data_IF_398412752452
#
_entry.id   IF_398412752452
#
_cell.length_a   1.000
_cell.length_b   1.000
_cell.length_c   1.000
_cell.angle_alpha   90.00
_cell.angle_beta   90.00
_cell.angle_gamma   90.00
#
_symmetry.space_group_name_H-M   'P 1'
#
loop_
_entity.id
_entity.type
_entity.pdbx_description
1 polymer ?
#
# COMPACT_ATOMS: atom_id res chain seq x y z
N UNK A 1 -12.25 -5.92 11.74
CA UNK A 1 -10.99 -5.53 12.07
C UNK A 1 -9.95 -6.65 11.99
N UNK A 2 -8.97 -6.04 11.67
CA UNK A 2 -7.71 -7.36 10.44
C UNK A 2 -6.58 -7.95 11.92
N UNK A 3 -6.66 -9.31 11.64
CA UNK A 3 -5.70 -9.68 12.89
C UNK A 3 -3.83 -9.39 12.43
N UNK A 4 -3.54 -9.31 13.52
CA UNK A 4 -2.20 -8.81 13.21
C UNK A 4 -1.38 -9.93 12.58
N UNK A 5 -1.68 -10.94 12.69
CA UNK A 5 -0.73 -12.38 12.20
C UNK A 5 -0.95 -11.97 10.20
N UNK A 6 -2.13 -11.40 9.72
CA UNK A 6 -2.35 -10.50 8.50
C UNK A 6 -1.35 -10.08 7.79
N UNK A 7 -0.70 -9.53 8.52
CA UNK A 7 0.21 -7.98 8.44
C UNK A 7 1.90 -8.65 8.72
N UNK A 8 2.52 -8.47 7.54
CA UNK A 8 4.25 -8.45 7.85
C UNK A 8 4.59 -8.21 9.00
N UNK A 9 5.79 -9.31 9.51
CA UNK A 9 6.18 -9.01 10.68
C UNK A 9 5.15 -8.68 12.20
N UNK A 10 4.11 -8.97 12.00
CA UNK A 10 2.77 -8.90 12.88
C UNK A 10 2.88 -7.42 12.75
N UNK A 11 2.40 -6.46 11.82
CA UNK A 11 2.04 -4.89 11.99
C UNK A 11 3.49 -4.10 12.12
N UNK A 12 4.60 -4.92 11.85
CA UNK A 12 5.65 -3.94 12.13
C UNK A 12 6.31 -3.54 11.14
N UNK A 13 5.98 -4.21 10.12
CA UNK A 13 6.65 -4.90 8.59
C UNK A 13 6.09 -3.45 7.82
N UNK A 14 5.45 -2.47 8.33
CA UNK A 14 4.77 -1.37 7.46
C UNK A 14 5.65 -0.12 6.97
N UNK A 15 4.78 0.73 6.13
CA UNK A 15 5.64 2.17 5.78
C UNK A 15 4.50 3.26 6.51
N UNK A 16 5.13 4.68 6.95
CA UNK A 16 4.04 5.10 7.46
C UNK A 16 4.08 6.56 7.09
N UNK A 17 3.06 7.66 6.88
CA UNK A 17 4.09 8.72 5.94
C UNK A 17 3.47 9.70 6.97
N UNK A 18 4.03 10.38 7.61
CA UNK A 18 4.32 11.52 8.95
C UNK A 18 4.12 12.77 8.38
N UNK A 19 3.17 14.12 8.82
CA UNK A 19 3.65 15.66 8.92
C UNK A 19 3.70 15.83 10.45
N UNK A 20 4.92 16.57 11.00
CA UNK A 20 4.90 17.12 12.58
C UNK A 20 4.61 16.04 13.40
N UNK A 21 5.15 14.51 13.31
CA UNK A 21 4.89 13.63 14.09
C UNK A 21 3.37 12.91 13.93
N UNK A 22 2.37 13.47 13.07
CA UNK A 22 0.75 13.04 12.74
C UNK A 22 0.73 12.15 11.62
N UNK A 23 0.59 10.96 11.99
CA UNK A 23 0.36 10.05 10.68
C UNK A 23 -0.31 10.39 10.03
N UNK A 24 -0.23 10.15 8.67
CA UNK A 24 -0.91 10.78 7.44
C UNK A 24 -1.39 9.21 6.56
N UNK A 25 -0.72 8.22 6.32
CA UNK A 25 -1.25 7.24 5.42
C UNK A 25 0.06 5.77 5.84
N UNK A 26 -0.55 4.59 5.75
CA UNK A 26 0.26 3.65 6.00
C UNK A 26 -0.26 2.43 5.08
N UNK A 27 1.03 2.03 4.74
CA UNK A 27 0.85 0.45 4.47
C UNK A 27 1.69 -0.45 4.18
N UNK A 28 1.36 -1.99 3.71
CA UNK A 28 2.67 -2.80 3.76
C UNK A 28 2.85 -3.15 2.81
N UNK A 29 4.28 -3.66 3.05
CA UNK A 29 4.81 -4.53 1.77
C UNK A 29 5.46 -6.45 2.40
N UNK A 30 4.15 -6.92 1.62
CA UNK A 30 4.67 -8.35 1.32
C UNK A 30 5.43 -8.67 0.47
N UNK A 31 6.39 -9.09 1.03
CA UNK A 31 7.67 -9.39 -0.05
C UNK A 31 8.13 -10.90 0.23
N UNK A 32 7.33 -11.39 -1.41
CA UNK A 32 7.20 -12.67 -1.81
C UNK A 32 8.44 -13.68 -2.18
N UNK A 33 8.40 -15.14 -2.07
CA UNK A 33 9.82 -15.30 -2.44
C UNK A 33 9.30 -15.41 -3.81
N UNK A 34 8.73 -14.59 -4.57
CA UNK A 34 9.19 -14.54 -6.06
C UNK A 34 10.00 -13.04 -6.26
N UNK A 35 9.57 -12.24 -7.35
CA UNK A 35 9.89 -11.78 -8.40
C UNK A 35 9.21 -10.28 -7.64
N UNK A 36 7.97 -10.51 -7.03
CA UNK A 36 6.85 -9.44 -6.49
C UNK A 36 6.78 -9.13 -5.54
N UNK A 37 6.35 -7.63 -4.93
CA UNK A 37 5.81 -7.55 -4.03
C UNK A 37 4.59 -6.59 -4.10
N UNK A 38 4.13 -6.82 -2.86
CA UNK A 38 2.75 -6.87 -2.59
C UNK A 38 2.30 -6.05 -1.97
N UNK A 39 1.85 -4.76 -2.15
CA UNK A 39 1.65 -3.12 -1.41
C UNK A 39 0.35 -3.34 -1.11
N UNK A 40 -0.11 -3.77 -0.06
CA UNK A 40 -1.26 -3.76 0.48
C UNK A 40 -2.15 -2.74 1.75
N UNK A 41 -3.16 -2.93 2.27
CA UNK A 41 -4.02 -1.98 3.60
C UNK A 41 -3.24 -0.70 3.68
N UNK A 42 -3.52 0.01 2.45
CA UNK A 42 -3.43 1.34 2.57
C UNK A 42 -4.57 1.83 3.17
N UNK A 43 -3.69 2.27 4.23
CA UNK A 43 -4.99 3.12 5.15
C UNK A 43 -4.19 4.27 5.58
N UNK A 44 -5.39 5.22 5.52
CA UNK A 44 -5.26 6.99 5.63
C UNK A 44 -6.20 6.99 7.20
N UNK A 45 -5.25 8.51 7.91
CA UNK A 45 -5.59 8.63 9.09
C UNK A 45 -6.90 9.50 8.84
N UNK A 46 -8.25 9.07 9.22
CA UNK A 46 -9.85 9.53 9.08
C UNK A 46 -9.39 10.94 9.71
N UNK A 47 -8.67 10.91 10.80
CA UNK A 47 -8.19 12.35 11.36
C UNK A 47 -7.52 13.80 11.04
N UNK A 48 -6.94 12.97 9.85
CA UNK A 48 -6.20 13.85 9.27
C UNK A 48 -7.17 14.40 7.87
N UNK A 49 -7.16 15.51 7.41
CA UNK A 49 -8.19 16.14 6.34
C UNK A 49 -7.53 17.16 5.51
N UNK A 50 -5.97 17.56 5.63
CA UNK A 50 -5.52 18.44 4.97
C UNK A 50 -5.28 18.12 3.52
N UNK A 51 -5.00 18.52 2.57
CA UNK A 51 -5.18 18.95 1.18
C UNK A 51 -3.82 17.93 0.53
N UNK A 52 -2.93 17.97 1.73
CA UNK A 52 -1.54 17.06 1.35
C UNK A 52 -1.66 15.81 1.33
N UNK A 53 -2.55 14.77 1.94
CA UNK A 53 -3.22 13.53 2.08
C UNK A 53 -2.87 13.13 1.04
N UNK A 54 -2.87 13.22 0.04
CA UNK A 54 -3.11 12.56 -1.61
C UNK A 54 -1.53 12.62 -2.06
N UNK A 55 -0.58 13.91 -1.75
CA UNK A 55 0.54 13.83 -1.60
C UNK A 55 1.50 12.94 -0.71
N UNK A 56 1.02 12.63 0.45
CA UNK A 56 1.48 11.48 1.17
C UNK A 56 1.32 10.18 0.49
N UNK A 57 0.08 9.69 0.29
CA UNK A 57 -0.33 8.63 -0.71
C UNK A 57 0.28 8.68 -1.60
N UNK A 58 0.74 9.19 -2.52
CA UNK A 58 2.25 8.91 -3.55
C UNK A 58 3.38 9.13 -3.00
N UNK A 59 3.34 9.99 -1.80
CA UNK A 59 4.67 9.42 -1.57
C UNK A 59 4.98 8.14 -0.96
N UNK A 60 4.38 7.61 -0.12
CA UNK A 60 4.43 6.06 0.47
C UNK A 60 4.23 5.25 -1.09
N UNK A 61 3.52 4.98 -2.22
CA UNK A 61 3.33 4.24 -3.22
C UNK A 61 5.05 4.09 -3.55
N UNK A 62 5.70 5.67 -4.28
CA UNK A 62 6.60 5.75 -4.54
C UNK A 62 7.70 5.49 -3.94
N UNK A 63 8.08 5.23 -2.70
CA UNK A 63 9.14 4.99 -1.50
C UNK A 63 8.96 3.32 -1.46
N UNK A 64 7.55 2.84 -1.24
CA UNK A 64 7.36 1.41 -1.52
C UNK A 64 7.95 0.55 -2.89
N UNK A 65 7.89 1.45 -3.78
CA UNK A 65 8.46 0.88 -4.97
C UNK A 65 10.02 0.89 -5.11
N UNK A 66 10.41 2.05 -4.59
CA UNK A 66 12.10 2.45 -4.65
C UNK A 66 12.80 1.01 -3.47
N UNK A 67 12.03 1.27 -2.46
CA UNK A 67 12.46 -0.14 -1.49
C UNK A 67 12.82 -1.47 -2.40
N UNK A 68 11.63 -1.70 -3.25
CA UNK A 68 11.62 -2.99 -3.34
C UNK A 68 12.15 -2.85 -4.54
N UNK A 69 12.65 -2.28 -5.52
CA UNK A 69 13.94 -2.14 -6.59
C UNK A 69 14.71 -2.50 -6.21
N UNK A 70 15.60 -1.37 -4.89
CA UNK A 70 16.72 -1.82 -4.23
C UNK A 70 17.01 -3.17 -3.75
N UNK A 71 15.98 -3.82 -3.14
CA UNK A 71 15.85 -4.96 -2.75
C UNK A 71 15.90 -6.40 -3.89
N UNK A 72 15.76 -5.93 -5.14
CA UNK A 72 16.09 -6.54 -6.23
C UNK A 72 14.63 -7.02 -6.96
N UNK A 73 13.36 -6.79 -6.76
CA UNK A 73 12.47 -7.37 -7.05
C UNK A 73 11.78 -6.42 -8.30
N UNK A 74 11.27 -7.14 -9.15
CA UNK A 74 10.79 -6.93 -10.30
C UNK A 74 9.19 -6.26 -10.81
N UNK A 75 8.61 -6.60 -10.11
CA UNK A 75 6.87 -6.20 -9.89
C UNK A 75 6.54 -5.79 -8.49
N UNK A 76 5.28 -5.24 -8.81
CA UNK A 76 4.89 -4.41 -7.50
C UNK A 76 3.14 -4.87 -8.04
N UNK A 77 2.61 -5.39 -6.95
CA UNK A 77 1.25 -5.81 -7.14
C UNK A 77 0.45 -5.18 -5.82
N UNK A 78 -0.91 -5.41 -6.32
CA UNK A 78 -2.02 -3.93 -5.23
C UNK A 78 -3.18 -4.43 -5.36
N UNK A 79 -3.75 -4.35 -4.56
CA UNK A 79 -5.69 -4.43 -4.95
C UNK A 79 -5.80 -2.75 -4.17
N UNK A 80 -6.57 -2.11 -5.17
CA UNK A 80 -7.05 -1.59 -5.09
C UNK A 80 -8.90 -0.88 -4.73
N UNK A 81 -9.34 -0.64 -3.57
CA UNK A 81 -10.66 -0.67 -3.19
C UNK A 81 -11.63 0.85 -3.64
N UNK A 82 -11.22 1.57 -3.63
CA UNK A 82 -11.66 3.11 -4.07
C UNK A 82 -11.15 3.52 -5.46
N UNK A 83 -12.32 4.07 -5.92
CA UNK A 83 -11.89 4.50 -7.43
C UNK A 83 -10.77 5.51 -7.20
N UNK A 84 -10.56 6.44 -5.66
CA UNK A 84 -9.81 7.64 -6.04
C UNK A 84 -8.48 7.04 -5.52
N UNK A 85 -8.23 5.71 -4.93
CA UNK A 85 -7.03 5.20 -4.94
C UNK A 85 -6.54 4.20 -6.32
N UNK A 86 -7.49 3.81 -6.88
CA UNK A 86 -6.83 3.69 -8.33
C UNK A 86 -6.57 4.46 -9.13
N UNK A 87 -6.97 5.68 -9.12
CA UNK A 87 -6.22 6.68 -10.09
C UNK A 87 -4.88 7.46 -9.57
N UNK A 88 -5.03 7.38 -8.72
CA UNK A 88 -3.61 7.51 -7.91
C UNK A 88 -2.39 6.96 -8.12
N UNK A 89 -2.88 5.20 -8.43
CA UNK A 89 -2.22 5.04 -9.20
C UNK A 89 -1.78 4.50 -9.98
N UNK A 90 -3.09 4.88 -11.30
CA UNK A 90 -2.57 5.16 -12.87
C UNK A 90 -1.92 6.50 -13.09
N UNK A 91 -1.98 7.20 -12.39
CA UNK A 91 -1.19 8.56 -12.64
C UNK A 91 0.00 8.59 -12.04
N UNK A 92 0.47 7.08 -11.13
CA UNK A 92 2.11 6.84 -11.01
C UNK A 92 2.39 5.85 -12.34
N UNK A 93 1.76 5.47 -12.90
CA UNK A 93 2.36 5.22 -14.26
C UNK A 93 2.29 3.35 -13.79
N UNK A 94 0.91 3.02 -13.28
CA UNK A 94 0.91 1.53 -12.88
C UNK A 94 -0.36 1.50 -13.49
N UNK A 95 -0.12 -0.20 -13.86
CA UNK A 95 -1.47 -0.71 -15.17
C UNK A 95 -2.72 -1.00 -13.88
N UNK A 96 -3.93 -0.40 -14.17
CA UNK A 96 -4.75 -0.86 -13.47
C UNK A 96 -5.94 -2.05 -14.00
N UNK A 97 -5.69 -2.99 -14.26
CA UNK A 97 -7.04 -3.71 -14.57
C UNK A 97 -8.51 -3.12 -14.21
N UNK A 98 -9.17 -2.50 -14.79
CA UNK A 98 -10.26 -2.27 -14.98
C UNK A 98 -11.66 -3.24 -14.25
N UNK A 99 -11.20 -5.02 -14.09
CA UNK A 99 -12.38 -5.96 -14.03
C UNK A 99 -12.36 -5.71 -12.24
N UNK A 100 -13.58 -6.39 -11.65
CA UNK A 100 -13.65 -5.88 -10.48
C UNK A 100 -13.23 -7.27 -9.82
N UNK A 101 -12.55 -7.17 -9.04
CA UNK A 101 -11.99 -8.41 -8.35
C UNK A 101 -12.65 -8.62 -6.43
N UNK A 102 -12.46 -9.81 -6.39
CA UNK A 102 -13.15 -10.21 -5.03
C UNK A 102 -11.46 -10.48 -3.95
N UNK A 103 -11.88 -10.16 -2.71
CA UNK A 103 -11.42 -11.23 -1.87
C UNK A 103 -11.46 -12.48 -1.40
N UNK A 104 -10.89 -13.50 -0.98
CA UNK A 104 -10.73 -14.86 -0.91
C UNK A 104 -9.97 -15.14 0.24
N UNK A 105 -10.33 -15.33 1.31
CA UNK A 105 -9.53 -16.02 2.65
C UNK A 105 -10.03 -17.08 3.42
N UNK A 106 -9.32 -17.87 3.63
CA UNK A 106 -9.74 -19.04 5.17
C UNK A 106 -8.84 -18.86 5.28
N UNK A 107 -9.03 -18.99 6.96
CA UNK A 107 -8.58 -19.40 8.00
C UNK A 107 -8.40 -21.26 7.88
N UNK A 108 -7.08 -21.46 8.07
CA UNK A 108 -6.42 -23.05 8.22
C UNK A 108 -5.98 -23.54 9.41
#
# INVERSE_FOLDING_TARGET
IMPKDFLPENGTGGLIVEKNKTPIVAGFMYKTNSKVVILEWIISNPEYKNKDRKEAIELLINESENTSKKEGYNYMFSIGRSKHLLDIHEKLDWHVDKRSSHEITKKI
#
